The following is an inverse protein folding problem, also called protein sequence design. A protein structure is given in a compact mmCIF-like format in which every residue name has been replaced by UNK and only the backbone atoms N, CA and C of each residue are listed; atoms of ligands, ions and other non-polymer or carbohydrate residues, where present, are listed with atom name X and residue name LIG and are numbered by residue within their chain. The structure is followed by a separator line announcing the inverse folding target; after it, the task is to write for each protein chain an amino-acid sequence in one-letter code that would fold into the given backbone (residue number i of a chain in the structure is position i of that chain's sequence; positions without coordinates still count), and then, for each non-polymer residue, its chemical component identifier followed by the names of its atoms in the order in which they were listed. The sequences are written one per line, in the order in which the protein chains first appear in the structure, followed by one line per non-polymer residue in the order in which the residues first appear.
data_IF_048478565797
#
_entry.id   IF_048478565797
#
_cell.length_a   1.000
_cell.length_b   1.000
_cell.length_c   1.000
_cell.angle_alpha   90.00
_cell.angle_beta   90.00
_cell.angle_gamma   90.00
#
_symmetry.space_group_name_H-M   'P 1'
#
loop_
_entity.id
_entity.type
_entity.pdbx_description
1 polymer ?
#
# COMPACT_ATOMS: atom_id res chain seq x y z
N UNK A 1 23.31 15.10 8.85
CA UNK A 1 23.50 13.66 8.02
C UNK A 1 21.98 13.01 7.75
N UNK A 2 20.87 12.24 8.70
CA UNK A 2 19.63 11.51 8.50
C UNK A 2 19.03 12.46 7.29
N UNK A 3 19.34 13.39 6.87
CA UNK A 3 18.18 14.24 5.78
C UNK A 3 18.94 13.80 4.37
N UNK A 4 20.29 14.01 4.26
CA UNK A 4 21.33 13.57 3.42
C UNK A 4 21.30 12.15 2.88
N UNK A 5 21.33 11.24 4.01
CA UNK A 5 21.19 9.52 3.55
C UNK A 5 19.97 8.98 2.88
N UNK A 6 19.21 9.87 3.87
CA UNK A 6 17.32 9.89 3.38
C UNK A 6 17.22 10.36 1.89
N UNK A 7 17.19 11.14 1.42
CA UNK A 7 18.02 11.73 0.17
C UNK A 7 18.39 10.95 -0.97
N UNK A 8 19.79 10.54 -0.38
CA UNK A 8 20.38 9.98 -0.99
C UNK A 8 20.07 8.11 -1.37
N UNK A 9 19.04 7.47 -0.58
CA UNK A 9 19.33 6.35 -0.38
C UNK A 9 17.84 6.16 -0.75
N UNK A 10 16.68 7.06 -0.82
CA UNK A 10 15.33 6.71 -1.63
C UNK A 10 15.12 6.53 -2.76
N UNK A 11 14.63 5.19 -2.50
CA UNK A 11 14.14 4.02 -4.05
C UNK A 11 15.03 3.16 -4.58
N UNK A 12 16.16 2.79 -3.29
CA UNK A 12 16.58 1.86 -3.91
C UNK A 12 16.36 0.60 -3.78
N UNK A 13 16.54 -0.68 -4.66
CA UNK A 13 16.14 -1.58 -4.93
C UNK A 13 17.02 -2.54 -4.43
N UNK A 14 16.76 -3.37 -3.31
CA UNK A 14 17.70 -3.95 -2.68
C UNK A 14 17.20 -5.51 -2.47
N UNK A 15 17.91 -6.83 -1.82
CA UNK A 15 17.71 -7.68 -2.39
C UNK A 15 16.21 -8.46 -1.28
N UNK A 16 16.34 -7.08 0.20
CA UNK A 16 15.34 -7.01 1.16
C UNK A 16 15.16 -5.56 1.48
N UNK A 17 14.49 -5.24 1.67
CA UNK A 17 13.73 -3.51 3.06
C UNK A 17 15.42 -3.44 3.64
N UNK A 18 15.65 -2.12 3.23
CA UNK A 18 16.51 -1.67 4.82
C UNK A 18 15.81 -0.41 5.02
N UNK A 19 16.50 -0.55 6.50
CA UNK A 19 16.60 0.67 7.26
C UNK A 19 17.64 1.07 7.30
N UNK A 20 17.84 2.39 7.70
CA UNK A 20 18.60 3.88 8.36
C UNK A 20 18.91 4.12 9.85
N UNK A 21 19.49 4.95 10.40
CA UNK A 21 19.15 5.67 11.08
C UNK A 21 20.45 6.50 11.62
N UNK A 22 20.24 7.47 12.21
CA UNK A 22 21.03 8.47 12.84
C UNK A 22 20.40 9.26 13.90
N UNK A 23 21.66 8.72 14.93
CA UNK A 23 21.47 9.58 16.05
C UNK A 23 22.30 10.82 16.81
N UNK A 24 21.47 11.06 16.91
CA UNK A 24 22.89 12.65 17.44
C UNK A 24 23.85 12.81 18.59
N UNK A 25 23.69 11.75 19.43
CA UNK A 25 24.66 10.85 20.34
C UNK A 25 24.48 9.78 20.49
N UNK A 26 25.18 9.09 21.64
CA UNK A 26 25.26 7.72 22.29
C UNK A 26 23.98 7.19 23.10
N UNK A 27 22.89 8.36 23.27
CA UNK A 27 22.22 7.84 24.26
C UNK A 27 20.91 7.36 23.07
N UNK A 28 21.33 7.52 21.94
CA UNK A 28 20.82 6.63 20.55
C UNK A 28 19.56 5.93 20.76
N UNK A 29 18.67 7.15 20.58
CA UNK A 29 16.97 7.89 20.87
C UNK A 29 16.31 7.40 19.32
N UNK A 30 17.78 7.43 17.89
CA UNK A 30 17.27 6.50 16.58
C UNK A 30 17.23 4.90 16.54
N UNK A 31 17.78 4.32 17.65
CA UNK A 31 17.69 2.75 17.55
C UNK A 31 19.23 2.42 16.84
N UNK A 32 20.13 3.46 15.97
CA UNK A 32 20.81 3.39 15.69
C UNK A 32 21.46 1.93 15.23
N UNK A 33 21.75 1.05 16.34
CA UNK A 33 22.58 -0.06 16.46
C UNK A 33 21.48 -1.49 16.54
N UNK A 34 20.29 -1.61 16.15
CA UNK A 34 19.63 -2.16 15.60
C UNK A 34 18.48 -2.11 13.98
N UNK A 35 19.26 -0.82 13.38
CA UNK A 35 18.85 -1.01 11.36
C UNK A 35 20.32 -1.39 11.55
N UNK A 36 19.88 -1.92 10.22
CA UNK A 36 20.43 -2.48 8.69
C UNK A 36 21.78 -1.55 8.21
N UNK A 37 21.53 -0.52 8.54
CA UNK A 37 22.93 0.41 9.16
C UNK A 37 22.39 1.80 9.87
N UNK A 38 23.16 1.95 10.67
CA UNK A 38 23.25 3.27 12.07
C UNK A 38 24.30 3.96 11.86
N UNK A 39 23.98 4.89 12.23
CA UNK A 39 25.21 6.07 12.76
C UNK A 39 24.91 6.63 14.00
N UNK A 40 26.19 6.98 14.77
CA UNK A 40 25.94 7.23 16.09
C UNK A 40 27.18 8.61 15.92
N UNK A 41 26.57 10.02 15.74
CA UNK A 41 27.49 11.04 16.33
C UNK A 41 28.43 11.03 17.05
N UNK A 42 30.07 11.85 16.79
CA UNK A 42 30.58 11.48 17.90
C UNK A 42 31.59 13.07 18.12
N UNK A 43 32.16 13.35 18.96
CA UNK A 43 32.99 14.63 19.00
C UNK A 43 33.95 14.78 17.55
N UNK A 44 34.47 13.94 17.40
CA UNK A 44 35.57 13.24 15.64
C UNK A 44 35.17 13.75 14.45
N UNK A 45 33.29 12.85 14.39
CA UNK A 45 32.51 12.23 13.50
C UNK A 45 31.59 11.82 13.64
N UNK A 46 31.22 10.32 12.80
CA UNK A 46 30.45 9.41 13.35
C UNK A 46 30.84 7.53 13.32
N UNK A 47 30.46 7.11 13.91
CA UNK A 47 30.13 5.77 14.30
C UNK A 47 29.31 4.87 13.31
N UNK A 48 29.45 4.19 12.14
CA UNK A 48 29.48 3.32 11.50
C UNK A 48 29.13 1.89 11.75
N UNK A 49 27.42 1.86 12.00
CA UNK A 49 27.42 0.15 12.22
C UNK A 49 26.06 -0.49 11.39
N UNK A 50 26.32 -2.02 11.13
CA UNK A 50 25.74 -2.11 9.88
C UNK A 50 25.35 -3.42 10.76
N UNK A 51 24.08 -4.14 10.11
CA UNK A 51 23.83 -6.06 9.74
C UNK A 51 22.60 -5.72 11.19
N UNK A 52 22.13 -4.82 11.57
CA UNK A 52 21.23 -5.23 12.95
C UNK A 52 19.72 -5.51 12.06
N UNK A 53 19.05 -5.99 13.03
CA UNK A 53 18.08 -6.71 12.68
C UNK A 53 16.97 -6.37 13.58
N UNK A 54 15.45 -5.29 13.53
CA UNK A 54 14.68 -5.27 14.80
C UNK A 54 13.36 -6.23 14.46
N UNK A 55 14.04 -7.45 14.30
CA UNK A 55 13.06 -8.38 13.67
C UNK A 55 12.60 -9.83 14.23
N UNK A 56 11.78 -10.66 13.56
CA UNK A 56 11.41 -12.06 14.14
C UNK A 56 12.31 -12.81 15.29
N UNK A 57 13.78 -12.16 14.51
CA UNK A 57 14.67 -12.66 14.97
C UNK A 57 16.04 -11.58 15.11
N UNK A 58 16.12 -10.83 16.46
CA UNK A 58 16.19 -9.45 16.75
C UNK A 58 18.05 -9.53 16.57
N UNK A 59 18.62 -9.09 16.10
CA UNK A 59 20.25 -8.55 15.92
C UNK A 59 20.37 -7.35 16.00
N UNK A 60 21.75 -7.20 17.08
CA UNK A 60 22.50 -5.74 17.22
C UNK A 60 23.23 -5.78 15.84
N UNK A 61 23.45 -4.51 15.44
CA UNK A 61 24.42 -4.14 14.62
C UNK A 61 26.18 -4.34 14.65
N UNK A 62 26.97 -4.53 13.99
CA UNK A 62 28.79 -4.34 14.19
C UNK A 62 28.75 -2.94 14.18
N UNK A 63 30.19 -2.32 14.74
CA UNK A 63 30.44 -1.59 13.77
C UNK A 63 31.59 -1.88 12.92
N UNK A 64 31.47 -1.22 12.06
CA UNK A 64 32.39 -0.99 10.74
C UNK A 64 33.29 -0.19 10.99
N UNK A 65 33.31 1.29 11.15
CA UNK A 65 34.11 2.06 11.13
C UNK A 65 34.08 3.38 12.27
N UNK A 66 34.98 3.47 12.86
CA UNK A 66 35.06 5.08 14.03
C UNK A 66 35.46 6.02 14.24
N UNK A 67 34.61 6.81 13.97
CA UNK A 67 34.65 8.60 14.17
C UNK A 67 35.36 8.93 12.61
N UNK A 68 34.44 8.41 12.02
CA UNK A 68 34.25 9.01 10.48
C UNK A 68 33.74 10.01 10.11
N UNK A 69 34.91 11.29 9.35
CA UNK A 69 34.63 12.66 9.58
C UNK A 69 33.30 12.73 8.41
N UNK A 70 32.11 13.60 8.13
CA UNK A 70 31.33 13.45 7.61
C UNK A 70 30.88 13.59 6.25
N UNK A 71 32.16 14.16 5.55
CA UNK A 71 32.16 13.95 4.26
C UNK A 71 32.84 12.48 3.64
N UNK A 72 33.06 11.31 4.34
CA UNK A 72 33.57 10.28 3.99
C UNK A 72 32.20 9.09 4.54
N UNK A 73 31.89 9.73 5.47
CA UNK A 73 30.24 8.59 5.38
C UNK A 73 29.47 7.98 4.43
N UNK A 74 29.17 8.70 3.89
CA UNK A 74 28.46 8.80 2.39
C UNK A 74 29.24 7.63 1.74
N UNK A 75 30.22 7.39 1.61
CA UNK A 75 31.09 6.37 0.49
C UNK A 75 31.21 5.20 1.19
N UNK A 76 31.51 5.37 2.42
CA UNK A 76 31.46 4.02 3.38
C UNK A 76 30.00 3.23 3.18
N UNK A 77 29.09 3.99 3.13
CA UNK A 77 27.45 3.44 3.40
C UNK A 77 27.05 2.81 1.40
N UNK A 78 27.95 3.71 1.07
CA UNK A 78 27.83 3.55 -0.79
C UNK A 78 27.88 1.76 -0.96
N UNK A 79 29.11 1.77 -0.50
CA UNK A 79 30.12 0.48 -0.91
C UNK A 79 29.73 -0.36 -0.66
N UNK A 80 29.07 -0.40 1.04
CA UNK A 80 28.36 -1.15 2.40
C UNK A 80 26.95 -2.05 1.53
N UNK A 81 26.20 -1.02 1.30
CA UNK A 81 24.72 -1.32 0.20
C UNK A 81 25.34 -1.77 -0.76
N UNK A 82 25.83 -1.65 -1.99
CA UNK A 82 26.24 -2.19 -2.89
C UNK A 82 26.96 -3.48 -3.31
N UNK A 83 28.27 -3.29 -1.80
CA UNK A 83 28.77 -4.52 -1.83
C UNK A 83 27.87 -5.90 -1.37
N UNK A 84 26.52 -5.35 -0.21
CA UNK A 84 25.40 -5.76 -0.08
C UNK A 84 24.71 -6.45 -0.92
N UNK A 85 24.19 -5.43 -2.13
CA UNK A 85 23.24 -5.59 -3.00
C UNK A 85 23.58 -7.14 -4.09
N UNK A 86 24.74 -6.86 -4.18
CA UNK A 86 26.00 -7.64 -5.29
C UNK A 86 25.90 -9.07 -4.88
N UNK A 87 26.00 -9.45 -3.07
CA UNK A 87 26.25 -10.43 -2.70
C UNK A 87 25.50 -11.33 -1.55
N UNK A 88 23.96 -10.38 -1.68
CA UNK A 88 23.02 -11.21 -0.70
C UNK A 88 22.08 -12.09 -1.21
N UNK A 89 21.40 -12.74 -0.88
CA UNK A 89 20.49 -13.96 -1.66
C UNK A 89 19.09 -13.01 -1.70
N UNK A 90 18.15 -13.75 -2.64
CA UNK A 90 16.98 -12.77 -2.94
C UNK A 90 16.14 -13.52 -1.52
N UNK A 91 15.59 -12.17 -1.09
CA UNK A 91 14.60 -11.90 0.50
C UNK A 91 15.53 -12.01 1.63
N UNK A 92 16.80 -11.96 1.37
CA UNK A 92 17.94 -12.30 2.81
C UNK A 92 18.11 -10.26 3.29
N UNK A 93 17.85 -10.52 4.85
CA UNK A 93 18.37 -9.50 5.41
C UNK A 93 19.81 -8.92 5.54
N UNK A 94 20.70 -7.62 5.71
CA UNK A 94 21.75 -7.44 6.05
C UNK A 94 22.15 -8.50 7.24
N UNK A 95 21.64 -8.32 8.10
CA UNK A 95 21.84 -9.03 9.43
C UNK A 95 22.34 -10.91 9.13
N UNK A 96 21.12 -11.14 8.29
CA UNK A 96 21.88 -12.88 7.98
C UNK A 96 23.10 -13.06 6.90
N UNK A 97 22.73 -11.97 5.80
CA UNK A 97 24.11 -12.07 5.31
C UNK A 97 25.33 -11.68 5.63
N UNK A 98 25.61 -10.77 6.87
CA UNK A 98 26.90 -10.75 7.05
C UNK A 98 27.01 -11.80 8.33
N UNK A 99 25.90 -12.24 8.72
CA UNK A 99 26.22 -14.05 9.17
C UNK A 99 26.72 -14.98 8.83
N UNK A 100 26.01 -15.08 7.64
CA UNK A 100 26.75 -15.86 6.44
C UNK A 100 27.65 -15.64 5.54
N UNK A 101 28.52 -14.66 5.03
CA UNK A 101 29.38 -13.84 5.19
C UNK A 101 30.93 -14.44 5.70
N UNK A 102 31.09 -15.30 4.52
CA UNK A 102 33.30 -15.80 5.25
C UNK A 102 33.74 -14.82 5.58
N UNK A 103 34.11 -14.98 7.59
CA UNK A 103 34.98 -13.71 7.84
C UNK A 103 34.26 -12.54 8.04
N UNK A 104 32.61 -12.75 8.25
CA UNK A 104 31.60 -12.09 8.70
C UNK A 104 31.97 -10.19 8.85
N UNK A 105 32.03 -9.34 9.75
CA UNK A 105 32.20 -8.33 9.98
C UNK A 105 33.09 -7.50 9.90
N UNK A 106 34.75 -8.40 10.17
CA UNK A 106 36.10 -8.28 9.71
C UNK A 106 36.27 -8.26 8.03
N UNK A 107 35.90 -9.29 7.31
CA UNK A 107 36.46 -9.68 5.80
C UNK A 107 35.30 -7.93 5.15
N UNK A 108 33.99 -7.85 5.89
CA UNK A 108 33.12 -7.07 5.23
C UNK A 108 34.37 -5.60 5.22
N UNK A 109 34.70 -5.10 6.72
CA UNK A 109 35.49 -4.31 6.93
C UNK A 109 36.80 -4.15 5.79
N UNK A 110 37.62 -4.84 5.77
CA UNK A 110 38.18 -5.07 4.70
C UNK A 110 37.79 -4.54 3.39
N UNK A 111 37.11 -4.80 2.67
CA UNK A 111 36.80 -4.78 1.68
C UNK A 111 35.89 -3.11 1.62
N UNK A 112 35.07 -3.12 2.37
CA UNK A 112 34.45 -1.72 2.52
C UNK A 112 35.07 -0.51 2.69
N UNK A 113 36.10 -0.53 3.61
CA UNK A 113 36.69 0.34 4.52
C UNK A 113 38.67 0.35 3.86
N UNK A 114 38.81 -0.60 3.71
CA UNK A 114 40.68 -0.67 3.52
C UNK A 114 40.71 -1.61 1.70
N UNK A 115 39.10 -1.21 1.24
CA UNK A 115 39.20 -1.71 -0.35
C UNK A 115 40.20 -2.93 -0.78
N UNK A 116 40.15 -3.65 0.01
CA UNK A 116 40.84 -4.69 -0.09
C UNK A 116 40.59 -5.67 -1.58
N UNK A 117 39.68 -5.63 -2.31
CA UNK A 117 39.25 -5.66 -3.90
C UNK A 117 39.63 -4.93 -4.39
N UNK A 118 39.93 -3.57 -4.35
CA UNK A 118 39.87 -2.86 -5.46
C UNK A 118 38.83 -2.48 -5.98
N UNK A 119 37.39 -2.42 -5.87
CA UNK A 119 36.25 -2.06 -6.40
C UNK A 119 35.13 -0.79 -5.47
N UNK A 120 35.97 -0.25 -4.23
CA UNK A 120 35.84 0.57 -3.75
C UNK A 120 34.97 1.75 -4.74
N UNK A 121 35.59 2.06 -5.38
CA UNK A 121 35.58 3.06 -6.80
C UNK A 121 34.54 2.99 -7.66
N UNK A 122 34.46 1.44 -8.32
CA UNK A 122 33.10 0.70 -8.67
C UNK A 122 32.17 0.93 -8.53
N UNK A 123 32.08 0.49 -7.15
CA UNK A 123 30.89 0.53 -5.81
C UNK A 123 30.21 1.63 -5.60
N UNK A 124 30.89 3.19 -5.72
CA UNK A 124 30.52 3.98 -5.50
C UNK A 124 29.94 4.78 -6.83
N UNK A 125 30.17 4.21 -8.13
CA UNK A 125 29.92 4.74 -9.32
C UNK A 125 28.39 4.12 -9.61
N UNK A 126 28.43 2.70 -9.37
CA UNK A 126 27.67 1.71 -9.64
C UNK A 126 26.08 2.87 -8.42
N UNK A 127 26.39 3.00 -7.58
CA UNK A 127 25.41 3.61 -6.46
C UNK A 127 25.32 5.28 -7.03
N UNK A 128 25.91 5.73 -7.74
CA UNK A 128 25.69 7.03 -8.16
C UNK A 128 24.62 6.83 -9.80
N UNK A 129 24.70 5.71 -9.67
CA UNK A 129 23.71 5.51 -11.12
C UNK A 129 22.20 4.94 -10.69
N UNK A 130 22.45 4.23 -9.70
CA UNK A 130 21.72 4.01 -8.91
C UNK A 130 20.15 5.60 -8.37
N UNK A 131 21.05 6.23 -7.61
CA UNK A 131 20.53 7.57 -6.90
C UNK A 131 19.82 8.54 -8.09
N UNK A 132 20.80 8.69 -9.39
CA UNK A 132 20.99 9.54 -10.15
C UNK A 132 19.48 9.04 -10.93
N UNK A 133 19.21 8.02 -11.03
CA UNK A 133 18.27 7.61 -11.92
C UNK A 133 16.91 7.63 -11.21
N UNK A 134 16.85 7.94 -9.81
CA UNK A 134 15.50 8.29 -8.80
C UNK A 134 14.40 9.51 -9.51
N UNK A 135 13.34 9.10 -9.87
CA UNK A 135 12.30 10.55 -9.52
C UNK A 135 11.22 10.30 -8.67
N UNK A 136 10.30 10.89 -8.40
CA UNK A 136 9.01 10.14 -7.39
C UNK A 136 8.51 10.52 -8.36
N UNK A 137 7.75 8.96 -8.59
CA UNK A 137 6.70 8.60 -9.72
C UNK A 137 5.31 9.19 -9.21
N UNK A 138 5.04 9.72 -8.06
CA UNK A 138 3.78 10.50 -7.29
C UNK A 138 4.24 11.72 -8.18
N UNK A 139 5.19 12.64 -8.13
CA UNK A 139 5.40 13.25 -8.54
C UNK A 139 5.11 13.76 -9.97
N UNK A 140 5.22 13.08 -10.32
CA UNK A 140 5.25 12.96 -11.71
C UNK A 140 3.93 12.56 -12.34
N UNK A 141 3.07 11.86 -11.49
CA UNK A 141 1.78 11.89 -11.76
C UNK A 141 0.87 12.53 -11.51
N UNK A 142 1.49 13.72 -10.55
CA UNK A 142 0.44 14.92 -10.09
C UNK A 142 0.30 15.73 -11.15
N UNK A 143 1.97 15.90 -11.60
CA UNK A 143 2.30 16.97 -12.68
C UNK A 143 1.51 16.70 -14.00
N UNK A 144 0.98 15.10 -14.40
CA UNK A 144 0.84 14.55 -15.84
C UNK A 144 -0.32 14.75 -15.70
N UNK A 145 -1.49 15.93 -16.49
CA UNK A 145 -2.66 15.55 -16.56
C UNK A 145 -3.13 14.40 -17.23
N UNK A 146 -2.83 13.68 -18.08
CA UNK A 146 -3.27 12.11 -18.54
C UNK A 146 -2.91 11.23 -17.52
N UNK A 147 -2.32 11.52 -16.66
CA UNK A 147 -1.85 9.42 -15.19
C UNK A 147 -3.10 10.80 -14.99
N UNK A 148 -3.17 11.43 -13.97
CA UNK A 148 -4.11 12.09 -13.15
C UNK A 148 -5.50 11.44 -13.09
N UNK A 149 -6.15 11.34 -14.54
CA UNK A 149 -6.97 10.65 -15.08
C UNK A 149 -7.30 9.65 -14.94
N UNK A 150 -6.31 8.30 -14.35
CA UNK A 150 -5.95 7.10 -14.19
C UNK A 150 -7.02 7.47 -12.55
N UNK A 151 -6.99 8.57 -11.90
CA UNK A 151 -6.94 8.33 -10.60
C UNK A 151 -8.47 9.40 -10.45
N UNK A 152 -9.52 9.69 -11.22
CA UNK A 152 -10.56 10.21 -11.45
C UNK A 152 -11.59 8.85 -11.09
N UNK A 153 -12.48 9.26 -10.23
CA UNK A 153 -13.44 8.37 -9.48
C UNK A 153 -14.78 7.36 -10.60
N UNK A 154 -14.85 8.48 -11.31
CA UNK A 154 -15.77 8.66 -12.84
C UNK A 154 -14.83 8.79 -13.93
N UNK A 155 -15.68 8.10 -15.26
CA UNK A 155 -14.89 8.33 -16.45
C UNK A 155 -15.74 9.18 -16.74
N UNK A 156 -16.94 9.42 -16.87
CA UNK A 156 -18.15 9.80 -17.23
C UNK A 156 -18.91 10.96 -16.77
N UNK A 157 -18.05 11.95 -15.87
CA UNK A 157 -18.60 12.50 -15.12
C UNK A 157 -17.09 13.75 -14.11
N UNK A 158 -16.68 14.55 -13.78
CA UNK A 158 -16.05 15.24 -12.78
C UNK A 158 -16.40 15.39 -11.36
N UNK A 159 -17.88 14.69 -11.50
CA UNK A 159 -18.26 14.43 -9.86
C UNK A 159 -17.39 13.15 -8.65
N UNK A 160 -17.44 13.29 -7.39
CA UNK A 160 -16.72 12.53 -6.44
C UNK A 160 -17.84 12.42 -5.62
N UNK A 161 -18.17 11.72 -5.02
CA UNK A 161 -19.45 10.44 -4.45
C UNK A 161 -18.56 9.87 -3.22
N UNK A 162 -19.15 10.30 -1.55
CA UNK A 162 -18.28 9.22 -0.81
C UNK A 162 -19.18 8.44 -0.35
N UNK A 163 -18.59 7.03 -0.48
CA UNK A 163 -18.96 6.06 -0.03
C UNK A 163 -19.15 4.93 1.32
N UNK A 164 -18.52 6.27 2.63
CA UNK A 164 -18.60 5.44 3.97
C UNK A 164 -18.49 6.45 4.39
N UNK A 165 -19.16 7.05 5.49
CA UNK A 165 -19.51 8.29 6.20
C UNK A 165 -17.77 8.86 7.02
N UNK A 166 -17.78 9.64 7.43
CA UNK A 166 -16.64 10.33 8.04
C UNK A 166 -16.71 10.79 9.28
N UNK A 167 -16.40 9.78 10.03
CA UNK A 167 -16.79 10.36 11.66
C UNK A 167 -15.72 10.97 12.25
N UNK A 168 -15.69 12.17 13.04
CA UNK A 168 -14.71 12.16 14.18
C UNK A 168 -14.73 11.94 15.34
N UNK A 169 -13.04 11.31 15.86
CA UNK A 169 -13.06 10.92 17.22
C UNK A 169 -11.46 11.35 17.54
N UNK A 170 -11.66 11.68 19.18
CA UNK A 170 -10.50 12.19 19.46
C UNK A 170 -10.01 13.68 18.40
N UNK A 171 -10.92 14.03 17.71
CA UNK A 171 -10.46 15.68 16.95
C UNK A 171 -9.98 14.92 15.94
N UNK A 172 -9.87 13.81 15.62
CA UNK A 172 -9.44 13.24 14.22
C UNK A 172 -10.76 12.76 13.26
N UNK A 173 -10.34 12.72 12.02
CA UNK A 173 -11.53 12.47 11.17
C UNK A 173 -11.10 10.87 10.87
N UNK A 174 -12.16 10.05 10.56
CA UNK A 174 -11.54 8.97 9.96
C UNK A 174 -13.13 8.12 9.06
N UNK A 175 -13.08 7.13 8.45
CA UNK A 175 -13.83 6.41 8.38
C UNK A 175 -14.95 5.64 9.59
N UNK A 176 -16.23 5.45 9.71
CA UNK A 176 -17.16 4.93 10.30
C UNK A 176 -16.71 3.61 9.97
N UNK A 177 -16.99 2.83 11.24
CA UNK A 177 -16.96 1.01 11.01
C UNK A 177 -17.39 0.39 10.17
N UNK A 178 -16.82 -0.62 9.23
CA UNK A 178 -17.55 -1.62 8.34
C UNK A 178 -18.56 -2.52 9.21
N UNK A 179 -19.90 -2.75 8.47
CA UNK A 179 -20.33 -3.99 8.88
C UNK A 179 -20.04 -5.11 8.78
N UNK A 180 -19.95 -6.63 9.77
CA UNK A 180 -19.40 -7.50 9.77
C UNK A 180 -20.33 -8.50 8.57
N UNK A 181 -21.27 -8.77 8.43
CA UNK A 181 -21.98 -8.84 7.54
C UNK A 181 -22.13 -7.76 6.02
N UNK A 182 -22.12 -8.51 5.19
CA UNK A 182 -22.53 -7.59 3.94
C UNK A 182 -24.11 -7.49 3.26
N UNK A 183 -24.76 -7.68 2.33
CA UNK A 183 -25.81 -7.29 1.65
C UNK A 183 -25.97 -9.14 1.16
N UNK A 184 -25.46 -9.54 1.34
CA UNK A 184 -25.96 -11.17 0.95
C UNK A 184 -26.82 -11.53 0.45
N UNK A 185 -27.95 -10.95 1.44
CA UNK A 185 -29.18 -11.06 1.69
C UNK A 185 -30.28 -10.28 0.19
N UNK A 186 -29.86 -9.70 -0.32
CA UNK A 186 -30.17 -9.08 -1.48
C UNK A 186 -30.20 -9.80 -2.58
N UNK A 187 -31.15 -10.01 -3.59
CA UNK A 187 -31.00 -10.49 -5.10
C UNK A 187 -30.56 -9.43 -6.46
N UNK A 188 -29.68 -8.97 -6.42
CA UNK A 188 -29.34 -8.41 -7.74
C UNK A 188 -29.56 -8.43 -9.07
N UNK A 189 -28.98 -9.96 -8.94
CA UNK A 189 -29.24 -10.53 -10.29
C UNK A 189 -30.54 -10.71 -11.36
N UNK A 190 -31.46 -11.42 -10.38
CA UNK A 190 -32.89 -11.57 -10.49
C UNK A 190 -33.71 -10.42 -10.44
N UNK A 191 -33.40 -9.18 -9.91
CA UNK A 191 -34.35 -7.88 -9.83
C UNK A 191 -34.91 -7.81 -11.06
N UNK A 192 -36.75 -7.63 -11.18
CA UNK A 192 -37.34 -7.60 -12.00
C UNK A 192 -37.26 -6.17 -12.43
N UNK A 193 -36.87 -5.22 -13.83
CA UNK A 193 -37.03 -4.08 -14.22
C UNK A 193 -37.99 -3.60 -15.01
N UNK A 194 -38.09 -2.85 -14.21
CA UNK A 194 -39.82 -2.16 -15.11
C UNK A 194 -39.65 -2.07 -16.59
N UNK A 195 -38.51 -1.13 -17.15
CA UNK A 195 -38.68 -1.10 -18.61
C UNK A 195 -36.99 -1.17 -18.85
N UNK A 196 -36.18 -1.52 -19.77
CA UNK A 196 -35.05 -1.04 -20.32
C UNK A 196 -34.78 -0.64 -21.69
N UNK A 197 -34.30 0.67 -21.33
CA UNK A 197 -33.63 1.71 -22.65
C UNK A 197 -32.39 1.50 -22.59
N UNK A 198 -31.32 1.69 -24.13
CA UNK A 198 -30.46 1.85 -24.40
C UNK A 198 -29.63 3.18 -24.07
N UNK A 199 -28.89 3.28 -23.65
CA UNK A 199 -28.16 4.63 -22.53
C UNK A 199 -26.50 4.95 -22.99
N UNK A 200 -26.29 6.23 -23.59
CA UNK A 200 -24.71 6.34 -23.83
C UNK A 200 -24.27 6.67 -22.72
N UNK A 201 -23.09 5.70 -22.30
CA UNK A 201 -22.40 5.97 -20.66
C UNK A 201 -21.24 6.34 -20.65
N UNK A 202 -20.45 6.28 -21.86
CA UNK A 202 -18.54 6.70 -21.83
C UNK A 202 -18.33 6.02 -23.52
N UNK A 203 -17.50 6.89 -23.72
CA UNK A 203 -17.13 6.75 -25.26
C UNK A 203 -15.63 5.45 -25.31
N UNK A 204 -15.97 4.93 -26.56
CA UNK A 204 -14.96 3.57 -26.67
C UNK A 204 -13.68 3.78 -26.65
N UNK A 205 -13.09 4.73 -26.86
CA UNK A 205 -11.64 5.35 -26.86
C UNK A 205 -11.14 5.46 -25.26
N UNK A 206 -11.87 5.66 -24.62
CA UNK A 206 -11.28 5.24 -23.10
C UNK A 206 -11.20 3.79 -22.71
N UNK A 207 -11.22 2.95 -23.52
CA UNK A 207 -11.25 1.58 -23.15
C UNK A 207 -9.66 1.02 -23.95
N UNK A 208 -8.61 0.56 -23.24
CA UNK A 208 -7.24 -0.06 -23.96
C UNK A 208 -7.49 -1.07 -24.59
N UNK A 209 -7.14 -1.80 -26.12
CA UNK A 209 -7.06 -3.02 -26.83
C UNK A 209 -5.45 -2.94 -26.67
N UNK A 210 -4.79 -2.10 -26.00
CA UNK A 210 -2.84 -2.90 -25.82
C UNK A 210 -3.22 -3.77 -24.76
N UNK A 211 -1.73 -4.99 -24.95
CA UNK A 211 -1.68 -5.61 -23.61
C UNK A 211 -1.84 -5.46 -22.12
N UNK A 212 -2.15 -5.89 -20.96
CA UNK A 212 -3.14 -7.18 -21.42
C UNK A 212 -4.58 -6.02 -21.60
N UNK A 213 -4.98 -6.97 -22.86
CA UNK A 213 -6.57 -6.36 -23.55
C UNK A 213 -7.63 -6.72 -22.37
N UNK A 214 -7.77 -5.82 -21.64
CA UNK A 214 -8.55 -6.34 -20.24
C UNK A 214 -8.55 -4.63 -19.94
N UNK A 215 -9.41 -3.42 -19.81
CA UNK A 215 -9.25 -2.26 -19.45
C UNK A 215 -11.09 -2.20 -18.37
N UNK A 216 -11.26 -1.08 -17.93
CA UNK A 216 -12.22 -1.11 -16.62
C UNK A 216 -12.21 0.11 -16.61
N UNK A 217 -13.97 0.72 -16.41
CA UNK A 217 -14.38 2.07 -16.39
C UNK A 217 -15.51 2.10 -15.29
N UNK A 218 -15.16 2.35 -14.19
CA UNK A 218 -16.25 3.64 -13.22
C UNK A 218 -17.02 4.62 -13.86
N UNK A 219 -18.67 4.12 -13.73
CA UNK A 219 -19.29 5.57 -14.60
C UNK A 219 -20.86 5.61 -13.39
N UNK A 220 -20.94 7.18 -13.96
CA UNK A 220 -22.09 7.63 -13.05
C UNK A 220 -23.17 7.32 -13.67
N UNK A 221 -24.86 7.25 -13.42
CA UNK A 221 -26.34 7.56 -13.58
C UNK A 221 -26.88 7.80 -12.59
N UNK A 222 -27.37 8.86 -12.43
CA UNK A 222 -28.20 9.00 -10.76
C UNK A 222 -27.07 8.85 -9.99
N UNK A 223 -27.78 8.75 -9.13
CA UNK A 223 -26.81 7.97 -7.20
C UNK A 223 -26.41 6.76 -8.01
N UNK A 224 -26.31 5.87 -8.93
CA UNK A 224 -26.28 4.73 -9.22
C UNK A 224 -24.63 4.95 -9.78
N UNK A 225 -23.91 3.58 -9.20
CA UNK A 225 -22.79 3.31 -10.18
C UNK A 225 -22.59 2.40 -10.57
N UNK A 226 -21.80 2.32 -11.73
CA UNK A 226 -21.62 1.44 -13.03
C UNK A 226 -20.09 0.49 -13.41
N UNK A 227 -19.91 -0.65 -12.85
CA UNK A 227 -18.75 -1.11 -13.62
C UNK A 227 -19.05 -1.66 -15.23
N UNK A 228 -17.76 -0.78 -15.64
CA UNK A 228 -18.04 -1.24 -17.42
C UNK A 228 -16.73 -2.33 -18.10
N UNK A 229 -16.33 -3.44 -18.12
CA UNK A 229 -15.28 -4.18 -18.80
C UNK A 229 -15.33 -4.23 -20.33
N UNK A 230 -14.40 -3.98 -20.87
CA UNK A 230 -13.27 -4.33 -21.86
C UNK A 230 -12.58 -5.34 -22.16
N UNK A 231 -13.07 -6.54 -22.31
CA UNK A 231 -12.37 -7.92 -21.96
C UNK A 231 -12.19 -8.53 -23.30
N UNK A 232 -10.67 -8.68 -23.78
CA UNK A 232 -10.68 -9.31 -25.42
C UNK A 232 -11.79 -8.84 -26.49
N UNK A 233 -11.56 -7.38 -26.30
CA UNK A 233 -13.10 -7.09 -27.74
C UNK A 233 -14.00 -7.20 -26.97
N UNK A 234 -14.74 -7.85 -26.00
CA UNK A 234 -16.33 -7.58 -25.74
C UNK A 234 -16.11 -6.71 -24.28
N UNK A 235 -17.51 -6.42 -24.68
CA UNK A 235 -17.90 -5.84 -23.02
C UNK A 235 -18.81 -6.15 -22.28
N UNK A 236 -18.74 -5.75 -20.86
CA UNK A 236 -20.01 -6.13 -19.76
C UNK A 236 -19.71 -5.61 -19.23
N UNK A 237 -21.13 -5.17 -18.65
CA UNK A 237 -21.39 -4.37 -17.66
C UNK A 237 -22.34 -4.75 -16.04
N UNK A 238 -22.05 -4.44 -15.03
CA UNK A 238 -22.05 -4.79 -13.78
C UNK A 238 -22.41 -3.32 -12.81
N UNK A 239 -23.37 -3.66 -11.90
CA UNK A 239 -22.95 -2.46 -10.77
C UNK A 239 -21.80 -2.69 -10.69
N UNK A 240 -21.51 -1.22 -9.76
CA UNK A 240 -19.88 -1.52 -9.35
C UNK A 240 -19.69 -1.52 -7.81
N UNK A 241 -20.87 -1.86 -7.05
CA UNK A 241 -20.97 -1.70 -5.01
C UNK A 241 -20.63 -3.95 -5.52
N UNK A 242 -19.44 -4.13 -4.97
CA UNK A 242 -19.39 -5.07 -4.52
C UNK A 242 -20.16 -5.48 -2.90
N UNK A 243 -21.46 -6.70 -3.15
CA UNK A 243 -22.35 -6.81 -1.93
C UNK A 243 -21.98 -7.16 -0.65
N UNK A 244 -20.91 -8.20 -0.58
CA UNK A 244 -19.80 -8.50 0.50
C UNK A 244 -19.70 -7.52 2.05
N UNK A 245 -19.13 -6.43 1.30
CA UNK A 245 -18.86 -5.40 2.02
C UNK A 245 -19.36 -3.55 1.54
N UNK A 246 -20.72 -3.49 0.66
CA UNK A 246 -21.17 -2.39 0.17
C UNK A 246 -19.64 -1.92 -0.32
N UNK A 247 -18.51 -2.25 -1.28
CA UNK A 247 -17.64 -1.42 -1.75
C UNK A 247 -18.07 -1.45 -2.93
N UNK A 248 -17.51 -0.01 -3.11
CA UNK A 248 -17.83 0.45 -4.81
C UNK A 248 -16.52 0.09 -5.24
N UNK A 249 -16.41 -1.00 -5.59
CA UNK A 249 -14.80 -0.98 -6.42
C UNK A 249 -14.33 -2.23 -7.64
N UNK A 250 -15.53 -2.71 -8.14
CA UNK A 250 -15.82 -3.57 -8.98
C UNK A 250 -15.38 -3.60 -9.93
N UNK A 251 -15.39 -2.55 -10.25
CA UNK A 251 -14.13 -1.78 -11.92
C UNK A 251 -12.71 -2.01 -11.89
N UNK A 252 -12.22 -2.09 -10.38
CA UNK A 252 -10.90 -2.25 -10.30
C UNK A 252 -10.36 -3.36 -9.62
N UNK A 253 -11.72 -4.58 -9.84
CA UNK A 253 -11.47 -5.66 -9.91
C UNK A 253 -10.52 -6.67 -11.06
N UNK A 254 -9.65 -7.62 -10.57
CA UNK A 254 -9.00 -8.26 -11.35
C UNK A 254 -10.27 -9.21 -12.40
N UNK A 255 -9.82 -9.47 -13.35
CA UNK A 255 -10.46 -9.99 -14.41
C UNK A 255 -10.06 -11.54 -14.41
N UNK A 256 -10.78 -12.59 -14.29
CA UNK A 256 -10.26 -14.06 -14.01
C UNK A 256 -11.01 -14.53 -15.19
N UNK A 257 -9.83 -15.88 -16.24
CA UNK A 257 -10.83 -16.04 -17.33
C UNK A 257 -10.66 -17.87 -17.04
N UNK A 258 -11.07 -18.70 -17.56
CA UNK A 258 -10.54 -19.95 -17.34
C UNK A 258 -10.72 -20.61 -18.97
N UNK A 259 -10.40 -21.73 -19.97
CA UNK A 259 -10.69 -22.46 -20.37
C UNK A 259 -11.85 -22.58 -21.37
N UNK A 260 -13.10 -22.51 -20.61
CA UNK A 260 -14.19 -22.65 -21.25
C UNK A 260 -14.65 -21.43 -21.94
N UNK A 261 -14.00 -20.16 -21.55
CA UNK A 261 -14.54 -18.67 -22.08
C UNK A 261 -15.16 -17.94 -20.92
N UNK A 262 -15.18 -18.56 -19.95
CA UNK A 262 -16.15 -17.73 -19.03
C UNK A 262 -15.18 -16.55 -18.34
N UNK A 263 -15.68 -15.56 -18.01
CA UNK A 263 -14.86 -14.25 -17.32
C UNK A 263 -15.71 -13.75 -16.30
N UNK A 264 -15.19 -13.69 -14.89
CA UNK A 264 -15.15 -13.15 -13.50
C UNK A 264 -14.35 -12.01 -13.16
N UNK A 265 -15.43 -11.21 -13.11
CA UNK A 265 -14.86 -10.09 -12.42
C UNK A 265 -14.58 -10.32 -10.10
N UNK A 266 -13.00 -10.48 -10.33
CA UNK A 266 -12.73 -10.50 -8.37
C UNK A 266 -12.72 -9.70 -8.02
N UNK A 267 -13.30 -9.19 -6.75
CA UNK A 267 -13.45 -7.82 -6.14
C UNK A 267 -11.77 -7.64 -5.42
N UNK A 268 -11.54 -6.47 -5.66
CA UNK A 268 -10.24 -6.57 -4.92
C UNK A 268 -9.89 -6.44 -3.29
N UNK A 269 -10.97 -6.55 -2.89
CA UNK A 269 -10.93 -6.11 -1.27
C UNK A 269 -10.67 -7.91 -0.79
N UNK A 270 -11.90 -8.72 -1.11
CA UNK A 270 -11.85 -9.86 -0.35
C UNK A 270 -12.31 -11.21 -1.33
N UNK A 271 -11.87 -10.88 -2.79
CA UNK A 271 -11.60 -11.82 -4.00
C UNK A 271 -13.31 -12.73 -3.93
N UNK A 272 -14.43 -12.17 -4.03
CA UNK A 272 -15.27 -12.68 -4.65
C UNK A 272 -15.35 -12.39 -5.65
N UNK A 273 -16.28 -13.62 -6.43
CA UNK A 273 -15.89 -13.95 -7.85
C UNK A 273 -16.86 -13.87 -8.88
N UNK A 274 -17.60 -12.41 -9.25
CA UNK A 274 -18.47 -12.47 -9.93
C UNK A 274 -18.63 -12.13 -11.43
N UNK A 275 -19.38 -13.96 -11.72
CA UNK A 275 -19.42 -13.90 -13.38
C UNK A 275 -19.99 -13.01 -14.38
N UNK A 276 -19.28 -12.60 -15.47
CA UNK A 276 -19.72 -11.83 -16.04
C UNK A 276 -20.49 -11.91 -17.43
N UNK A 277 -20.41 -13.21 -17.73
CA UNK A 277 -20.92 -13.70 -19.07
C UNK A 277 -21.79 -15.21 -18.58
N UNK A 278 -22.41 -15.46 -19.73
CA UNK A 278 -23.45 -16.71 -19.91
C UNK A 278 -24.28 -16.68 -19.18
N UNK A 279 -24.82 -17.63 -18.42
CA UNK A 279 -26.53 -17.75 -17.90
C UNK A 279 -26.24 -17.58 -16.77
N UNK A 280 -25.19 -17.52 -16.60
CA UNK A 280 -25.16 -16.78 -14.59
C UNK A 280 -24.70 -16.14 -14.68
N UNK A 281 -24.13 -14.80 -15.60
CA UNK A 281 -23.50 -13.95 -15.16
C UNK A 281 -24.27 -12.85 -13.64
N UNK A 282 -23.50 -12.38 -13.22
CA UNK A 282 -24.08 -11.95 -11.84
C UNK A 282 -23.65 -12.84 -10.89
N UNK A 283 -23.99 -14.36 -10.53
CA UNK A 283 -23.44 -15.35 -9.55
C UNK A 283 -22.23 -14.78 -9.25
N UNK A 284 -22.09 -14.94 -7.73
CA UNK A 284 -20.89 -15.19 -6.81
C UNK A 284 -20.42 -16.79 -6.78
N UNK A 285 -19.54 -17.24 -7.47
CA UNK A 285 -18.95 -18.39 -7.91
C UNK A 285 -18.25 -19.01 -6.21
N UNK A 286 -17.41 -18.19 -5.97
CA UNK A 286 -17.42 -18.44 -4.36
C UNK A 286 -18.00 -17.76 -3.44
N UNK A 287 -19.30 -17.90 -3.39
CA UNK A 287 -20.03 -17.57 -2.39
C UNK A 287 -21.75 -17.41 -2.72
N UNK A 288 -22.22 -18.31 -2.99
CA UNK A 288 -23.69 -18.81 -3.43
C UNK A 288 -25.08 -17.77 -2.72
N UNK A 289 -24.88 -17.10 -1.92
CA UNK A 289 -25.49 -16.11 -1.04
C UNK A 289 -25.52 -14.55 -2.11
N UNK A 290 -24.46 -14.50 -2.59
CA UNK A 290 -24.49 -13.03 -3.06
C UNK A 290 -24.56 -12.99 -4.32
N UNK A 291 -24.94 -12.19 -5.59
CA UNK A 291 -24.95 -11.99 -6.47
C UNK A 291 -24.90 -10.31 -6.93
N UNK A 292 -24.41 -10.19 -8.27
CA UNK A 292 -24.92 -8.65 -8.71
C UNK A 292 -25.82 -8.44 -9.60
N UNK A 293 -26.29 -7.37 -10.23
CA UNK A 293 -26.47 -7.29 -11.13
C UNK A 293 -25.79 -7.06 -12.70
N UNK A 294 -26.25 -7.31 -13.94
CA UNK A 294 -25.24 -7.39 -15.17
C UNK A 294 -26.32 -6.67 -15.64
N UNK A 295 -25.36 -5.85 -17.16
CA UNK A 295 -26.60 -4.95 -17.69
C UNK A 295 -26.18 -5.48 -19.46
N UNK A 296 -27.18 -5.76 -20.54
CA UNK A 296 -26.44 -5.63 -21.97
C UNK A 296 -25.35 -4.10 -21.63
N UNK A 297 -24.67 -4.46 -22.74
CA UNK A 297 -23.85 -3.66 -23.33
C UNK A 297 -23.11 -3.74 -24.61
N UNK A 298 -23.34 -2.58 -25.26
CA UNK A 298 -22.67 -2.69 -26.69
C UNK A 298 -22.09 -1.48 -27.26
N UNK A 299 -21.16 -1.50 -27.83
CA UNK A 299 -20.44 -0.62 -28.68
C UNK A 299 -21.25 -0.05 -29.50
N UNK A 300 -20.92 1.35 -30.47
CA UNK A 300 -22.05 1.35 -31.03
C UNK A 300 -20.98 2.69 -32.62
N UNK A 301 -21.77 2.63 -33.68
CA UNK A 301 -21.06 3.12 -34.75
C UNK A 301 -20.47 4.68 -34.41
N UNK A 302 -21.35 5.33 -33.27
CA UNK A 302 -20.90 6.61 -32.82
C UNK A 302 -19.94 6.74 -32.07
N UNK A 303 -19.07 5.59 -31.98
CA UNK A 303 -17.99 5.35 -30.65
C UNK A 303 -18.84 5.62 -29.08
N UNK A 304 -19.65 5.15 -29.06
CA UNK A 304 -20.30 5.27 -27.54
C UNK A 304 -20.68 3.97 -27.13
N UNK A 305 -20.37 3.60 -25.84
CA UNK A 305 -20.84 2.49 -25.26
C UNK A 305 -22.18 2.28 -24.44
N UNK A 306 -23.27 1.82 -25.13
CA UNK A 306 -24.21 2.01 -24.69
C UNK A 306 -24.96 1.07 -23.65
N UNK A 307 -25.34 1.25 -22.06
CA UNK A 307 -25.88 0.22 -21.62
C UNK A 307 -26.80 0.17 -21.52
N UNK A 308 -27.75 -1.38 -21.33
CA UNK A 308 -29.55 -1.47 -21.46
C UNK A 308 -29.80 -1.13 -19.58
N UNK A 309 -30.21 0.12 -19.59
CA UNK A 309 -30.75 0.60 -18.07
C UNK A 309 -32.09 0.64 -17.80
N UNK A 310 -32.30 0.74 -16.37
CA UNK A 310 -34.00 1.31 -16.30
C UNK A 310 -33.92 2.91 -16.25
N UNK A 311 -35.28 2.92 -15.63
CA UNK A 311 -35.79 4.47 -15.58
C UNK A 311 -34.82 4.80 -14.04
N UNK A 312 -33.73 5.72 -13.87
CA UNK A 312 -32.87 6.44 -12.96
C UNK A 312 -33.36 5.97 -11.30
N UNK A 313 -34.61 6.46 -11.38
CA UNK A 313 -35.48 6.43 -10.11
C UNK A 313 -35.42 4.62 -9.41
N UNK A 314 -35.44 3.89 -10.61
CA UNK A 314 -35.80 2.50 -10.07
C UNK A 314 -34.47 2.03 -9.89
N UNK A 315 -33.51 2.42 -10.99
CA UNK A 315 -32.10 2.37 -10.72
C UNK A 315 -31.54 2.41 -9.17
N UNK A 316 -31.33 3.59 -9.05
CA UNK A 316 -31.18 4.39 -7.72
C UNK A 316 -31.84 3.67 -6.74
N UNK A 317 -33.21 3.24 -6.23
CA UNK A 317 -34.15 2.61 -5.59
C UNK A 317 -33.14 1.13 -5.09
N UNK A 318 -32.55 0.89 -6.19
CA UNK A 318 -32.12 -1.04 -5.84
C UNK A 318 -30.34 -0.23 -5.63
N UNK A 319 -29.45 0.15 -6.56
CA UNK A 319 -28.11 0.23 -6.88
C UNK A 319 -28.06 1.47 -6.27
N UNK A 320 -28.22 2.61 -5.62
CA UNK A 320 -27.57 4.00 -5.54
C UNK A 320 -27.06 3.59 -4.09
N UNK A 321 -25.59 5.00 -4.65
CA UNK A 321 -24.80 4.65 -3.92
C UNK A 321 -24.68 5.73 -2.18
N UNK A 322 -26.19 6.00 -1.84
CA UNK A 322 -26.47 6.76 -0.62
C UNK A 322 -27.33 5.88 0.12
N UNK A 323 -28.16 4.73 -0.48
CA UNK A 323 -28.55 4.01 -0.06
C UNK A 323 -27.48 2.52 0.55
N UNK A 324 -26.48 2.36 -0.33
CA UNK A 324 -25.74 1.59 0.12
C UNK A 324 -24.23 2.17 1.11
N UNK A 325 -24.38 3.45 0.80
CA UNK A 325 -22.86 3.99 1.78
C UNK A 325 -23.41 3.57 3.22
N UNK A 326 -21.95 3.54 3.61
CA UNK A 326 -21.75 3.01 4.78
C UNK A 326 -22.21 3.75 5.91
N UNK A 327 -22.53 3.56 6.83
CA UNK A 327 -23.12 4.73 8.16
C UNK A 327 -22.67 4.42 9.49
N UNK A 328 -23.01 5.33 10.09
CA UNK A 328 -22.67 5.49 11.66
C UNK A 328 -23.22 4.77 12.41
N UNK A 329 -23.34 3.74 13.11
CA UNK A 329 -24.40 3.02 13.79
C UNK A 329 -24.37 2.01 13.29
N UNK A 330 -24.32 1.81 11.68
CA UNK A 330 -24.41 0.33 11.39
C UNK A 330 -23.89 -0.58 11.73
N UNK A 331 -22.27 -0.66 12.26
CA UNK A 331 -21.58 -1.29 12.80
C UNK A 331 -21.72 -0.96 14.18
N UNK A 332 -20.99 -2.08 15.22
CA UNK A 332 -20.46 -2.06 16.45
C UNK A 332 -19.02 -1.69 16.58
N UNK A 333 -18.77 -0.83 17.04
CA UNK A 333 -17.61 -0.23 17.58
C UNK A 333 -16.74 -1.70 18.34
N UNK A 334 -15.49 -1.89 17.33
CA UNK A 334 -14.40 -2.91 17.72
C UNK A 334 -13.95 -3.22 19.52
N UNK A 335 -13.73 -1.22 19.13
CA UNK A 335 -12.88 -0.87 20.91
C UNK A 335 -14.19 -0.70 22.09
N UNK A 336 -15.34 -0.48 22.00
CA UNK A 336 -16.12 -0.37 22.47
C UNK A 336 -15.59 -1.20 24.08
N UNK A 337 -15.66 -2.27 23.85
CA UNK A 337 -14.78 -3.25 25.19
C UNK A 337 -14.06 -2.89 25.77
N UNK A 338 -12.76 -2.05 25.14
CA UNK A 338 -11.17 -1.98 25.67
C UNK A 338 -11.82 -0.40 26.55
N UNK A 339 -11.98 0.21 25.20
CA UNK A 339 -12.67 1.55 26.04
C UNK A 339 -13.48 1.53 27.00
N UNK A 340 -14.44 0.61 27.05
CA UNK A 340 -15.43 0.57 28.61
C UNK A 340 -14.22 0.02 30.20
N UNK A 341 -13.07 -0.95 29.54
CA UNK A 341 -12.18 -1.47 30.54
C UNK A 341 -11.08 -0.29 30.97
N UNK A 342 -10.56 0.27 30.10
CA UNK A 342 -9.69 1.19 30.15
C UNK A 342 -10.16 2.55 30.56
N UNK A 343 -11.78 2.75 30.34
CA UNK A 343 -11.98 4.08 30.86
C UNK A 343 -11.62 4.67 32.10
N UNK A 344 -10.44 5.51 32.45
CA UNK A 344 -10.23 6.15 33.63
C UNK A 344 -9.35 6.02 34.03
N UNK A 345 -8.83 4.62 33.82
CA UNK A 345 -7.43 4.48 33.87
C UNK A 345 -6.65 5.13 33.67
N UNK A 346 -5.73 6.17 34.66
CA UNK A 346 -4.82 6.66 34.75
C UNK A 346 -3.80 5.94 35.01
N UNK A 347 -2.64 6.20 33.72
CA UNK A 347 -1.21 5.09 34.21
C UNK A 347 -0.87 5.46 35.49
N UNK A 348 -0.67 4.32 36.22
CA UNK A 348 0.07 5.12 37.92
C UNK A 348 1.61 5.94 37.08
N UNK A 349 1.67 7.25 37.55
CA UNK A 349 2.69 7.84 37.36
C UNK A 349 3.87 6.55 38.74
N UNK A 350 4.67 6.44 38.01
CA UNK A 350 5.64 5.85 38.77
C UNK A 350 5.81 6.51 40.30
N UNK A 351 5.51 5.94 41.31
CA UNK A 351 5.65 6.41 42.23
C UNK A 351 7.08 6.72 42.04
N UNK A 352 7.35 8.24 42.75
CA UNK A 352 8.88 8.21 43.40
C UNK A 352 8.99 7.96 44.48
N UNK A 353 9.02 6.23 44.67
CA UNK A 353 10.26 5.55 45.46
C UNK A 353 11.33 6.56 45.37
N UNK A 354 11.67 7.08 45.78
CA UNK A 354 12.81 8.15 46.58
C UNK A 354 13.50 7.03 47.17
N UNK A 355 13.52 6.24 46.91
CA UNK A 355 14.58 4.82 47.61
C UNK A 355 16.02 6.05 47.68
N UNK A 356 16.24 6.69 48.58
CA UNK A 356 17.48 7.04 49.62
C UNK A 356 18.40 5.86 49.13
N UNK A 357 18.88 5.90 48.15
CA UNK A 357 20.53 5.04 48.13
C UNK A 357 21.05 6.07 48.52
N UNK A 358 21.42 5.56 50.10
CA UNK A 358 22.50 6.28 50.74
C UNK A 358 23.69 6.22 49.94
N UNK A 359 24.20 6.53 48.96
CA UNK A 359 25.66 6.61 48.20
C UNK A 359 26.44 7.58 49.29
N UNK A 360 27.20 6.37 50.43
CA UNK A 360 28.60 6.98 50.73
C UNK A 360 29.48 7.42 49.78
N UNK A 361 29.56 8.82 49.91
CA UNK A 361 30.63 9.83 49.15
C UNK A 361 32.10 9.02 49.19
N UNK A 362 32.89 7.83 48.47
CA UNK A 362 33.67 8.49 48.45
C UNK A 362 34.35 8.85 46.93
N UNK A 363 34.51 9.90 47.28
CA UNK A 363 35.07 10.72 45.96
C UNK A 363 36.40 10.36 45.71
N UNK A 364 37.03 9.87 44.22
CA UNK A 364 37.90 9.62 43.69
C UNK A 364 37.69 11.26 42.59
N UNK A 365 38.78 11.66 42.76
CA UNK A 365 39.57 13.12 42.58
C UNK A 365 40.19 12.61 40.81
N UNK A 366 39.52 12.86 39.57
CA UNK A 366 39.84 12.97 37.96
C UNK A 366 39.99 14.34 37.69
#
# INVERSE_FOLDING_TARGET
MAIRLEERYKSIRAPHKLKGAVSGCVRECAEAQNKDFGLISTEKGFNIFVGGNGGAKPRHSDLLAKDVPPEKVTQIIDRYLIFYIRTADKLQRTARWIENLPGGINYLREVVVDDKLGIGAEMEQQMEELVSSYFCEWTETVRNPKRRKFFQQFANTDETVETVEVVEERGQQRPTYWPKDGVASEDFKNHQWSSLSWQPMIKSDYFSDGPPAISSANVKRGDTQLAIFKVKGKYYATQQMCPHKRAFVLSDGLIGDDDAGKFWVSCPYHKRNFELNGEQAGRCSNDESMNIATFPVEEREDGWIYVRLPPIEELDSVLGTEKWKVKKGEASDPFQRFDKKYKGMRGKKSRNEATQCKTSSNVIDW
#
